data_IF_199588229599
#
_entry.id   IF_199588229599
#
_cell.length_a   1.000
_cell.length_b   1.000
_cell.length_c   1.000
_cell.angle_alpha   90.00
_cell.angle_beta   90.00
_cell.angle_gamma   90.00
#
_symmetry.space_group_name_H-M   'P 1'
#
loop_
_entity.id
_entity.type
_entity.pdbx_description
1 polymer ?
#
# COMPACT_ATOMS: atom_id res chain seq x y z
N UNK A 1 5.89 -17.74 28.42
CA UNK A 1 5.65 -18.52 28.95
C UNK A 1 4.75 -19.67 27.39
N UNK A 2 6.06 -20.25 27.09
CA UNK A 2 5.73 -21.35 25.76
C UNK A 2 5.42 -22.81 26.62
N UNK A 3 4.58 -23.33 26.12
CA UNK A 3 4.05 -24.42 26.36
C UNK A 3 4.92 -25.62 25.90
N UNK A 4 5.64 -26.10 27.02
CA UNK A 4 6.80 -27.14 26.91
C UNK A 4 6.86 -28.63 25.95
N UNK A 5 5.25 -28.89 25.69
CA UNK A 5 5.21 -29.47 25.18
C UNK A 5 4.99 -29.32 23.58
N UNK A 6 5.25 -28.25 23.07
CA UNK A 6 4.41 -27.60 21.29
C UNK A 6 6.29 -27.32 21.15
N UNK A 7 6.73 -27.26 21.50
CA UNK A 7 8.72 -26.87 21.46
C UNK A 7 8.84 -28.00 20.72
N UNK A 8 9.02 -29.30 21.22
CA UNK A 8 9.66 -30.27 21.00
C UNK A 8 8.91 -30.76 19.80
N UNK A 9 8.18 -30.87 18.84
CA UNK A 9 7.95 -30.90 17.53
C UNK A 9 8.62 -29.90 16.47
N UNK A 10 9.87 -31.31 15.64
CA UNK A 10 10.52 -31.01 14.48
C UNK A 10 9.64 -29.67 13.64
N UNK A 11 8.26 -29.63 13.34
CA UNK A 11 7.95 -28.73 12.95
C UNK A 11 7.62 -27.06 12.86
N UNK A 12 8.25 -26.85 14.73
CA UNK A 12 7.48 -25.73 14.97
C UNK A 12 8.97 -25.09 15.19
N UNK A 13 10.06 -25.57 15.47
CA UNK A 13 11.46 -25.37 15.70
C UNK A 13 12.18 -24.09 14.33
N UNK A 14 12.11 -24.56 13.42
CA UNK A 14 12.14 -23.23 11.95
C UNK A 14 11.49 -22.68 12.45
N UNK A 15 10.37 -22.39 13.02
CA UNK A 15 8.99 -21.07 13.16
C UNK A 15 9.82 -20.21 14.50
N UNK A 16 10.17 -21.23 15.59
CA UNK A 16 10.29 -20.75 16.52
C UNK A 16 12.05 -19.74 16.66
N UNK A 17 12.93 -20.29 15.85
CA UNK A 17 14.06 -19.94 15.66
C UNK A 17 13.88 -18.73 14.47
N UNK A 18 12.76 -18.44 13.16
CA UNK A 18 12.06 -17.06 13.20
C UNK A 18 11.64 -15.90 14.06
N UNK A 19 10.69 -16.84 14.94
CA UNK A 19 10.42 -15.75 16.09
C UNK A 19 11.98 -15.44 16.45
N UNK A 20 12.45 -15.90 17.18
CA UNK A 20 13.79 -15.34 17.99
C UNK A 20 14.48 -14.65 17.40
N UNK A 21 15.10 -14.38 16.47
CA UNK A 21 15.88 -13.76 14.80
C UNK A 21 15.03 -12.43 14.56
N UNK A 22 13.94 -12.66 15.20
CA UNK A 22 13.04 -10.91 14.78
C UNK A 22 12.08 -10.46 15.93
N UNK A 23 12.87 -11.25 17.07
CA UNK A 23 11.60 -10.49 18.29
C UNK A 23 11.91 -9.28 18.86
N UNK A 24 12.97 -8.47 18.31
CA UNK A 24 13.18 -7.42 18.16
C UNK A 24 12.42 -6.35 17.53
N UNK A 25 12.02 -6.99 16.02
CA UNK A 25 11.45 -6.24 15.06
C UNK A 25 9.73 -6.67 15.38
N UNK A 26 9.75 -7.31 16.12
CA UNK A 26 8.33 -8.03 16.01
C UNK A 26 7.23 -7.30 16.70
N UNK A 27 7.72 -6.52 17.59
CA UNK A 27 6.82 -5.34 18.58
C UNK A 27 6.95 -4.15 17.86
N UNK A 28 6.40 -3.17 18.02
CA UNK A 28 6.46 -1.81 17.86
C UNK A 28 6.32 -1.12 19.37
N UNK A 29 7.01 -0.26 19.77
CA UNK A 29 6.86 0.58 20.79
C UNK A 29 5.14 1.61 21.12
N UNK A 30 4.96 1.51 21.89
CA UNK A 30 3.61 2.12 21.98
C UNK A 30 3.29 3.57 21.60
N UNK A 31 2.59 4.30 21.23
CA UNK A 31 3.20 5.64 20.91
C UNK A 31 1.85 6.67 21.84
N UNK A 32 2.22 7.16 22.74
CA UNK A 32 1.44 7.40 23.54
C UNK A 32 0.73 9.29 22.97
N UNK A 33 -0.16 9.71 22.88
CA UNK A 33 -0.87 10.86 22.23
C UNK A 33 -1.96 11.44 23.02
N UNK A 34 -1.60 12.48 22.92
CA UNK A 34 -2.37 13.59 24.03
C UNK A 34 -3.42 13.53 22.88
N UNK A 35 -5.21 13.63 23.26
CA UNK A 35 -6.03 13.94 22.61
C UNK A 35 -7.24 14.99 23.47
N UNK A 36 -7.78 15.74 23.38
CA UNK A 36 -8.67 16.49 23.92
C UNK A 36 -9.37 15.65 25.04
N UNK A 37 -9.95 14.57 24.75
CA UNK A 37 -10.44 13.41 25.85
C UNK A 37 -9.17 12.67 26.73
N UNK A 38 -8.02 12.95 26.37
CA UNK A 38 -7.31 12.38 27.54
C UNK A 38 -5.93 11.29 26.36
N UNK A 39 -4.99 11.29 27.50
CA UNK A 39 -3.88 10.60 27.20
C UNK A 39 -3.87 9.35 26.31
N UNK A 40 -4.08 8.69 25.36
CA UNK A 40 -4.28 7.76 24.96
C UNK A 40 -3.11 7.21 24.14
N UNK A 41 -2.84 5.25 24.52
CA UNK A 41 -1.76 4.70 23.73
C UNK A 41 -2.00 3.96 22.61
N UNK A 42 -1.57 4.16 21.68
CA UNK A 42 -1.95 3.51 20.46
C UNK A 42 -0.53 2.72 20.35
N UNK A 43 -1.13 1.21 20.07
CA UNK A 43 -0.14 0.53 19.61
C UNK A 43 -0.36 0.01 18.30
N UNK A 44 1.01 0.25 17.73
CA UNK A 44 1.11 0.59 16.32
C UNK A 44 0.76 -1.55 15.90
N UNK A 45 0.04 -1.37 14.77
CA UNK A 45 0.25 -2.20 14.10
C UNK A 45 1.21 -3.64 14.28
N UNK A 46 1.34 -4.34 14.26
CA UNK A 46 2.68 -5.31 14.48
C UNK A 46 2.93 -5.81 12.60
N UNK A 47 2.43 -6.17 12.38
CA UNK A 47 2.39 -6.43 10.92
C UNK A 47 1.10 -5.40 9.60
N UNK A 48 1.92 -5.93 8.72
CA UNK A 48 0.58 -5.70 7.31
C UNK A 48 -0.57 -6.43 7.30
N UNK A 49 -1.01 -7.30 8.13
CA UNK A 49 -2.07 -7.78 8.52
C UNK A 49 -3.42 -7.13 7.73
N UNK A 50 -3.60 -5.72 7.83
CA UNK A 50 -4.85 -4.99 7.76
C UNK A 50 -4.58 -5.29 6.12
N UNK A 51 -3.13 -5.19 5.88
CA UNK A 51 -3.30 -4.49 3.87
C UNK A 51 -3.03 -5.79 3.23
N UNK A 52 -2.71 -6.86 4.14
CA UNK A 52 -2.89 -8.65 3.59
C UNK A 52 -4.36 -8.70 3.13
N UNK A 53 -4.60 -8.57 4.41
CA UNK A 53 -5.68 -9.47 4.08
C UNK A 53 -6.97 -8.28 3.11
N UNK A 54 -7.00 -6.79 3.20
CA UNK A 54 -7.01 -6.09 2.13
C UNK A 54 -6.74 -6.85 0.69
N UNK A 55 -5.71 -6.72 0.60
CA UNK A 55 -5.41 -7.12 -0.75
C UNK A 55 -5.62 -8.94 -1.27
N UNK A 56 -5.85 -9.69 -0.50
CA UNK A 56 -6.13 -11.34 -0.44
C UNK A 56 -7.62 -10.88 -0.73
N UNK A 57 -8.39 -10.27 -0.03
CA UNK A 57 -10.19 -9.64 -0.54
C UNK A 57 -10.60 -9.12 -1.49
N UNK A 58 -9.42 -8.50 -2.33
CA UNK A 58 -9.31 -7.57 -3.71
C UNK A 58 -8.98 -9.23 -4.46
N UNK A 59 -8.50 -9.62 -4.00
CA UNK A 59 -8.04 -10.77 -5.07
C UNK A 59 -8.55 -11.72 -5.38
N UNK A 60 -9.52 -12.21 -4.58
CA UNK A 60 -10.48 -13.86 -3.88
C UNK A 60 -11.66 -12.35 -5.02
N UNK A 61 -12.26 -11.32 -4.80
CA UNK A 61 -13.57 -10.56 -5.57
C UNK A 61 -13.04 -10.63 -7.03
N UNK A 62 -11.94 -10.07 -7.45
CA UNK A 62 -11.76 -9.85 -8.63
C UNK A 62 -11.48 -11.05 -9.47
N UNK A 63 -10.81 -12.34 -8.80
CA UNK A 63 -10.95 -14.23 -9.28
C UNK A 63 -11.87 -14.42 -9.86
N UNK A 64 -13.00 -14.32 -8.82
CA UNK A 64 -14.47 -15.04 -9.21
C UNK A 64 -15.10 -14.06 -10.09
N UNK A 65 -14.95 -12.92 -10.22
CA UNK A 65 -15.58 -11.65 -11.39
C UNK A 65 -15.09 -11.79 -12.65
N UNK A 66 -13.67 -11.73 -12.99
CA UNK A 66 -12.78 -11.95 -14.30
C UNK A 66 -11.91 -13.31 -14.48
N UNK A 67 -12.13 -14.78 -13.84
CA UNK A 67 -11.40 -15.99 -13.87
C UNK A 67 -9.79 -15.65 -14.12
N UNK A 68 -9.41 -14.68 -14.15
CA UNK A 68 -8.38 -13.87 -14.41
C UNK A 68 -6.92 -14.71 -13.55
N UNK A 69 -5.76 -15.22 -13.94
CA UNK A 69 -4.63 -16.30 -13.14
C UNK A 69 -3.95 -15.06 -13.20
N UNK A 70 -3.65 -13.79 -13.95
CA UNK A 70 -2.65 -13.01 -13.55
C UNK A 70 -2.92 -11.49 -12.67
N UNK A 71 -3.62 -11.86 -11.78
CA UNK A 71 -4.21 -10.49 -11.28
C UNK A 71 -3.07 -10.00 -10.29
N UNK A 72 -2.36 -10.59 -9.70
CA UNK A 72 -1.29 -9.87 -8.86
C UNK A 72 -0.05 -9.27 -10.06
N UNK A 73 0.11 -9.02 -11.02
CA UNK A 73 0.36 -7.93 -11.88
C UNK A 73 -0.11 -7.35 -12.43
N UNK A 74 -1.25 -7.61 -12.63
CA UNK A 74 -2.34 -6.07 -12.34
C UNK A 74 -2.46 -5.20 -11.71
N UNK A 75 -2.43 -5.90 -10.58
CA UNK A 75 -2.08 -5.39 -8.90
C UNK A 75 -1.06 -4.19 -8.52
N UNK A 76 -0.14 -5.16 -9.07
CA UNK A 76 1.24 -4.40 -8.93
C UNK A 76 1.16 -3.15 -10.41
N UNK A 77 0.81 -3.52 -11.53
CA UNK A 77 0.87 -2.20 -12.38
C UNK A 77 -0.44 -0.75 -12.61
N UNK A 78 -1.06 -1.10 -11.36
CA UNK A 78 -2.31 -0.44 -11.33
C UNK A 78 -1.74 1.29 -10.40
N UNK A 79 -2.79 2.23 -10.74
CA UNK A 79 -2.01 3.18 -10.29
C UNK A 79 -2.14 3.35 -8.37
N UNK A 80 -1.38 3.54 -7.73
CA UNK A 80 -1.28 3.49 -6.34
C UNK A 80 -2.21 3.83 -5.42
N UNK A 81 -3.51 5.24 -6.22
CA UNK A 81 -4.47 5.12 -5.61
C UNK A 81 -5.60 4.56 -5.91
N UNK A 82 -6.04 3.99 -7.00
CA UNK A 82 -6.89 2.91 -7.20
C UNK A 82 -7.21 2.08 -6.12
N UNK A 83 -6.26 1.54 -4.91
CA UNK A 83 -7.05 1.00 -4.05
C UNK A 83 -8.40 1.52 -3.00
N UNK A 84 -7.76 2.93 -2.74
CA UNK A 84 -8.70 3.84 -2.47
C UNK A 84 -10.30 4.14 -2.59
N UNK A 85 -10.34 3.59 -3.93
CA UNK A 85 -11.97 3.12 -4.40
C UNK A 85 -12.54 2.36 -3.35
N UNK A 86 -12.00 1.36 -2.45
CA UNK A 86 -12.81 0.56 -1.65
C UNK A 86 -13.59 1.55 -0.18
N UNK A 87 -12.38 2.81 0.08
CA UNK A 87 -13.27 3.77 1.00
C UNK A 87 -14.54 4.02 0.50
N UNK A 88 -15.13 3.94 -0.79
CA UNK A 88 -16.65 4.46 -1.15
C UNK A 88 -17.51 3.30 -0.31
N UNK A 89 -16.60 2.50 0.41
CA UNK A 89 -17.72 1.39 1.36
C UNK A 89 -18.07 2.13 2.81
N UNK A 90 -17.38 2.92 3.33
CA UNK A 90 -17.59 3.36 4.16
C UNK A 90 -18.72 4.67 4.15
N UNK A 91 -19.76 4.68 4.53
CA UNK A 91 -20.65 5.69 4.74
C UNK A 91 -20.38 6.88 5.25
N UNK A 92 -19.38 7.22 6.13
CA UNK A 92 -18.89 8.30 6.42
C UNK A 92 -18.46 9.25 5.35
N UNK A 93 -16.99 8.34 4.48
CA UNK A 93 -16.10 8.82 3.68
C UNK A 93 -16.88 8.68 2.50
N UNK A 94 -18.12 8.58 2.08
CA UNK A 94 -19.37 8.87 1.16
C UNK A 94 -20.18 9.81 1.36
N UNK A 95 -20.63 10.35 2.63
CA UNK A 95 -20.79 12.21 3.42
C UNK A 95 -20.13 12.89 3.00
N UNK A 96 -18.52 12.75 2.98
CA UNK A 96 -18.06 13.50 3.02
C UNK A 96 -17.46 13.68 1.23
N UNK A 97 -17.58 13.20 0.54
CA UNK A 97 -17.80 12.81 -1.22
C UNK A 97 -18.82 13.46 -1.49
N UNK A 98 -19.82 12.99 -0.94
CA UNK A 98 -21.14 13.58 -1.42
C UNK A 98 -21.65 14.80 -1.33
N UNK A 99 -20.95 15.43 -0.36
CA UNK A 99 -20.90 16.77 0.21
C UNK A 99 -22.46 17.40 -0.18
N UNK A 100 -23.47 17.15 0.70
CA UNK A 100 -24.99 17.39 0.69
C UNK A 100 -26.11 17.10 -1.33
N UNK A 101 -25.42 15.82 -1.41
CA UNK A 101 -25.92 15.20 -2.66
C UNK A 101 -26.40 13.85 -2.08
N UNK A 102 -27.49 13.55 -3.04
CA UNK A 102 -27.87 12.12 -2.88
C UNK A 102 -27.11 11.27 -3.36
N UNK A 103 -26.76 11.21 -4.55
CA UNK A 103 -25.77 10.24 -5.56
C UNK A 103 -24.32 10.72 -5.78
N UNK A 104 -23.94 10.22 -6.56
CA UNK A 104 -22.29 10.34 -7.16
C UNK A 104 -22.47 10.57 -8.02
N UNK A 105 -23.27 10.10 -9.28
CA UNK A 105 -23.97 11.16 -10.11
C UNK A 105 -23.82 12.47 -10.16
N UNK A 106 -25.01 12.47 -9.24
CA UNK A 106 -25.44 14.58 -9.11
C UNK A 106 -24.12 14.96 -8.51
N UNK A 107 -23.62 14.84 -7.66
CA UNK A 107 -22.05 15.22 -7.25
C UNK A 107 -20.86 15.73 -8.35
N UNK A 108 -21.03 14.12 -9.40
CA UNK A 108 -19.84 14.25 -10.66
C UNK A 108 -20.09 14.96 -11.41
N UNK A 109 -21.67 15.64 -11.92
CA UNK A 109 -22.14 16.58 -12.43
C UNK A 109 -21.78 17.96 -12.33
N UNK A 110 -21.68 18.43 -11.14
CA UNK A 110 -21.28 19.29 -10.27
C UNK A 110 -19.70 19.74 -10.53
N UNK A 111 -19.24 18.98 -10.90
CA UNK A 111 -17.38 18.69 -11.53
C UNK A 111 -17.21 19.52 -12.44
N UNK A 112 -16.31 20.14 -12.73
CA UNK A 112 -16.07 21.06 -14.12
C UNK A 112 -15.14 19.92 -14.91
N UNK A 113 -15.80 19.45 -15.94
CA UNK A 113 -15.07 18.06 -16.66
C UNK A 113 -13.48 19.25 -17.26
N UNK A 114 -13.47 20.37 -17.67
CA UNK A 114 -12.38 21.12 -18.12
C UNK A 114 -11.23 21.13 -16.97
N UNK A 115 -11.57 21.24 -15.21
CA UNK A 115 -10.50 21.29 -14.72
C UNK A 115 -10.06 19.60 -14.41
N UNK A 116 -11.13 18.88 -14.68
CA UNK A 116 -10.49 17.35 -14.45
C UNK A 116 -9.48 16.88 -15.35
N UNK A 117 -9.57 17.30 -16.88
CA UNK A 117 -9.02 17.25 -18.19
C UNK A 117 -7.40 17.56 -17.72
N UNK A 118 -7.71 19.05 -17.09
CA UNK A 118 -6.41 19.83 -17.27
C UNK A 118 -5.40 19.03 -15.70
N UNK A 119 -6.41 18.31 -14.94
CA UNK A 119 -5.30 17.96 -13.53
C UNK A 119 -4.95 16.42 -14.24
N UNK A 120 -5.79 15.30 -14.82
CA UNK A 120 -5.44 14.54 -15.45
C UNK A 120 -3.68 14.60 -16.57
N UNK A 121 -3.71 15.75 -17.35
CA UNK A 121 -2.91 15.96 -18.01
C UNK A 121 -1.76 16.73 -17.14
N UNK A 122 -1.68 17.14 -15.98
CA UNK A 122 -0.72 17.75 -15.34
C UNK A 122 -0.08 16.61 -14.69
N UNK A 123 -0.59 15.57 -13.96
CA UNK A 123 -0.53 14.13 -13.56
C UNK A 123 0.35 13.47 -14.32
N UNK A 124 -0.60 13.23 -15.95
CA UNK A 124 0.89 12.11 -16.90
C UNK A 124 1.74 13.15 -16.48
N UNK A 125 1.99 14.54 -16.91
CA UNK A 125 3.38 14.73 -16.69
C UNK A 125 4.66 14.18 -15.64
N UNK A 126 3.51 14.31 -14.24
CA UNK A 126 4.73 13.77 -13.01
C UNK A 126 4.66 12.22 -12.98
N UNK A 127 4.51 11.82 -13.31
CA UNK A 127 4.60 10.15 -13.58
C UNK A 127 5.25 10.26 -15.34
N UNK A 128 6.23 11.26 -15.48
CA UNK A 128 7.09 10.87 -16.48
C UNK A 128 8.08 9.51 -16.18
N UNK A 129 7.28 8.78 -16.78
CA UNK A 129 8.17 7.19 -16.99
C UNK A 129 9.54 7.68 -17.27
N UNK A 130 10.33 6.53 -16.20
CA UNK A 130 11.58 6.87 -17.08
C UNK A 130 12.05 6.69 -18.17
N UNK A 131 12.91 7.92 -19.15
CA UNK A 131 12.94 7.66 -20.44
C UNK A 131 13.45 6.10 -21.00
N UNK A 132 13.30 6.23 -22.05
CA UNK A 132 13.99 4.59 -22.75
C UNK A 132 15.41 5.24 -22.54
N UNK A 133 15.75 5.93 -22.66
CA UNK A 133 17.20 5.92 -22.68
C UNK A 133 17.63 6.26 -20.85
N UNK A 134 17.08 6.36 -20.36
CA UNK A 134 17.36 6.42 -18.70
C UNK A 134 17.19 5.06 -18.24
N UNK A 135 16.51 4.39 -18.73
CA UNK A 135 16.01 3.06 -18.57
C UNK A 135 17.10 2.02 -19.15
N UNK A 136 18.05 2.65 -20.12
CA UNK A 136 18.98 1.73 -20.56
C UNK A 136 19.85 1.66 -19.49
N UNK A 137 20.23 3.20 -18.88
CA UNK A 137 21.33 3.98 -17.81
C UNK A 137 21.56 3.25 -16.55
N UNK A 138 20.17 3.19 -16.41
CA UNK A 138 19.69 2.05 -14.85
C UNK A 138 20.01 0.89 -15.23
N UNK A 139 19.64 -0.13 -16.44
CA UNK A 139 20.19 -1.61 -16.37
C UNK A 139 21.67 -1.72 -16.01
N UNK A 140 22.66 -0.41 -16.53
CA UNK A 140 24.08 -1.27 -16.33
C UNK A 140 24.66 -1.55 -15.08
N UNK A 141 25.25 -2.44 -14.91
CA UNK A 141 25.26 -2.85 -13.74
C UNK A 141 26.50 -2.18 -13.00
N UNK A 142 27.62 -1.56 -14.19
CA UNK A 142 28.53 -1.15 -13.70
C UNK A 142 28.53 0.96 -13.28
N UNK A 143 26.84 0.93 -13.38
CA UNK A 143 26.39 2.04 -13.22
C UNK A 143 27.01 2.98 -11.85
N UNK A 144 27.45 2.24 -10.78
CA UNK A 144 27.71 3.05 -9.45
C UNK A 144 29.20 3.43 -9.46
N UNK A 145 29.57 2.38 -10.36
CA UNK A 145 30.99 2.92 -10.52
C UNK A 145 31.60 3.49 -11.24
N UNK A 146 30.56 3.88 -12.04
CA UNK A 146 30.68 5.12 -13.65
C UNK A 146 30.45 6.71 -12.54
N UNK A 147 29.29 6.43 -11.75
CA UNK A 147 28.49 7.39 -11.13
C UNK A 147 29.47 8.44 -9.93
N UNK A 148 30.73 6.99 -9.36
CA UNK A 148 31.13 7.69 -8.02
C UNK A 148 32.65 7.87 -9.07
N UNK A 149 32.87 7.95 -10.16
CA UNK A 149 34.10 8.67 -11.08
C UNK A 149 33.59 9.63 -11.50
N UNK A 150 32.59 10.02 -11.54
CA UNK A 150 31.89 11.66 -12.30
C UNK A 150 31.53 12.34 -11.28
N UNK A 151 31.27 11.99 -9.91
CA UNK A 151 31.40 12.65 -8.89
C UNK A 151 32.66 12.58 -7.91
N UNK A 152 33.43 11.96 -7.66
CA UNK A 152 35.30 12.41 -7.79
C UNK A 152 35.71 13.08 -8.55
N UNK A 153 35.26 13.69 -10.15
CA UNK A 153 36.48 14.78 -10.40
C UNK A 153 35.13 16.21 -10.53
#
# INVERSE_FOLDING_TARGET
MTDKKQSQIKSYQKMIKQIDKYWDKLFADPITVETSSGQITLQPQRTNNMLERFFRDLKRRNRKKSGTISLNKRLKSMLADTPLIKNLDNPDYMQIILDGNDTLEERFKKIDGCMVTKKLKLEQKTYERISPEMRKIIQCPDLPEKLSLLLAA
#
